data_IF_904670015259
#
_entry.id   IF_904670015259
#
_cell.length_a   1.000
_cell.length_b   1.000
_cell.length_c   1.000
_cell.angle_alpha   90.00
_cell.angle_beta   90.00
_cell.angle_gamma   90.00
#
_symmetry.space_group_name_H-M   'P 1'
#
loop_
_entity.id
_entity.type
_entity.pdbx_description
1 polymer ?
#
# COMPACT_ATOMS: atom_id res chain seq x y z
N UNK A 1 -8.55 -18.47 13.91
CA UNK A 1 -7.68 -19.88 13.25
C UNK A 1 -7.98 -20.48 11.86
N UNK A 2 -7.11 -20.65 10.75
CA UNK A 2 -7.69 -20.99 9.67
C UNK A 2 -6.45 -22.39 9.39
N UNK A 3 -7.26 -23.08 8.63
CA UNK A 3 -6.93 -24.66 9.02
C UNK A 3 -6.72 -24.97 7.04
N UNK A 4 -5.71 -25.09 6.49
CA UNK A 4 -5.96 -25.62 4.92
C UNK A 4 -6.15 -26.97 4.90
N UNK A 5 -7.04 -27.17 4.15
CA UNK A 5 -7.31 -28.85 3.78
C UNK A 5 -6.80 -29.53 2.52
N UNK A 6 -5.46 -29.02 2.19
CA UNK A 6 -4.28 -29.47 1.95
C UNK A 6 -2.69 -29.52 2.53
N UNK A 7 -1.83 -30.11 1.99
CA UNK A 7 -0.50 -29.99 2.29
C UNK A 7 0.51 -29.61 1.54
N UNK A 8 1.28 -28.08 1.92
CA UNK A 8 2.19 -27.78 1.19
C UNK A 8 3.09 -28.13 0.72
N UNK A 9 3.79 -27.78 -0.06
CA UNK A 9 5.06 -28.02 -0.39
C UNK A 9 5.98 -28.12 0.76
N UNK A 10 6.23 -26.99 1.28
CA UNK A 10 6.68 -27.03 2.63
C UNK A 10 6.71 -27.52 4.07
N UNK A 11 5.35 -28.47 4.10
CA UNK A 11 4.64 -29.22 4.97
C UNK A 11 5.23 -30.63 4.79
N UNK A 12 5.76 -30.78 3.93
CA UNK A 12 6.26 -32.21 3.48
C UNK A 12 7.88 -32.80 3.12
N UNK A 13 8.46 -31.50 3.12
CA UNK A 13 9.93 -31.25 2.66
C UNK A 13 10.71 -31.73 3.57
N UNK A 14 10.44 -32.23 4.87
CA UNK A 14 11.00 -33.08 6.19
C UNK A 14 12.21 -31.91 6.40
N UNK A 15 13.43 -31.67 6.70
CA UNK A 15 14.82 -31.22 7.01
C UNK A 15 14.48 -29.41 6.82
N UNK A 16 14.23 -29.55 5.50
CA UNK A 16 14.05 -28.67 4.71
C UNK A 16 12.54 -27.94 4.38
N UNK A 17 11.74 -28.05 5.31
CA UNK A 17 10.39 -27.93 5.40
C UNK A 17 10.03 -26.78 6.41
N UNK A 18 8.83 -26.87 6.35
CA UNK A 18 8.28 -25.82 7.44
C UNK A 18 8.49 -26.23 9.20
N UNK A 19 9.06 -25.50 10.00
CA UNK A 19 9.08 -25.80 11.10
C UNK A 19 8.31 -26.12 12.54
N UNK A 20 6.87 -25.07 11.77
CA UNK A 20 5.26 -25.21 12.61
C UNK A 20 4.66 -26.02 11.95
N UNK A 21 3.52 -26.31 12.39
CA UNK A 21 2.41 -26.62 12.38
C UNK A 21 1.45 -25.67 10.97
N UNK A 22 0.43 -26.45 10.32
CA UNK A 22 0.40 -25.93 8.98
C UNK A 22 -0.65 -24.71 9.39
N UNK A 23 -1.03 -24.83 10.75
CA UNK A 23 -2.76 -24.01 11.33
C UNK A 23 -1.67 -22.73 11.81
N UNK A 24 -2.36 -21.33 10.50
CA UNK A 24 -2.30 -20.36 10.69
C UNK A 24 -3.72 -19.59 12.10
N UNK A 25 -3.40 -19.15 13.59
CA UNK A 25 -3.75 -18.43 14.02
C UNK A 25 -3.33 -17.42 14.87
N UNK A 26 -4.14 -16.63 15.80
CA UNK A 26 -3.59 -15.37 16.77
C UNK A 26 -4.66 -15.02 17.09
N UNK A 27 -4.38 -13.72 18.47
CA UNK A 27 -5.07 -13.26 19.13
C UNK A 27 -5.35 -11.96 19.02
N UNK A 28 -6.13 -10.93 18.99
CA UNK A 28 -6.31 -9.46 19.01
C UNK A 28 -7.30 -9.32 20.16
N UNK A 29 -6.47 -8.50 21.06
CA UNK A 29 -7.48 -7.53 22.14
C UNK A 29 -6.85 -6.00 22.10
N UNK A 30 -8.81 -5.57 22.12
CA UNK A 30 -8.90 -3.85 21.36
C UNK A 30 -8.98 -3.71 22.90
N UNK A 31 -8.98 -2.34 23.55
CA UNK A 31 -9.87 -1.43 24.60
C UNK A 31 -10.00 -0.44 23.70
N UNK A 32 -11.19 0.30 23.95
CA UNK A 32 -11.71 1.85 23.26
C UNK A 32 -12.46 2.68 24.96
N UNK A 33 -11.66 4.01 24.95
CA UNK A 33 -12.63 4.66 25.47
C UNK A 33 -12.96 5.51 25.19
N UNK A 34 -14.17 5.54 24.69
CA UNK A 34 -14.31 6.58 23.51
C UNK A 34 -13.77 7.47 22.64
N UNK A 35 -13.21 8.39 22.13
CA UNK A 35 -12.57 8.89 21.55
C UNK A 35 -11.33 9.07 21.84
N UNK A 36 -11.31 9.23 23.11
CA UNK A 36 -10.13 9.53 24.50
C UNK A 36 -8.64 8.28 23.97
N UNK A 37 -9.22 6.96 24.52
CA UNK A 37 -8.35 6.16 24.93
C UNK A 37 -8.57 4.37 23.59
N UNK A 38 -7.04 4.53 22.88
CA UNK A 38 -7.35 3.47 22.51
C UNK A 38 -6.35 2.29 22.86
N UNK A 39 -5.98 0.61 23.44
CA UNK A 39 -5.15 0.03 23.70
C UNK A 39 -5.42 -1.21 22.89
N UNK A 40 -4.34 -1.79 22.49
CA UNK A 40 -4.44 -2.84 22.06
C UNK A 40 -3.29 -4.23 21.98
N UNK A 41 -3.41 -4.96 22.22
CA UNK A 41 -2.08 -6.53 21.56
C UNK A 41 -2.67 -7.23 21.13
N UNK A 42 -1.92 -7.98 19.79
CA UNK A 42 -1.77 -8.33 18.40
C UNK A 42 -0.82 -9.45 18.75
N UNK A 43 -1.31 -11.04 18.47
CA UNK A 43 -0.34 -11.98 19.09
C UNK A 43 -0.63 -12.87 17.71
N UNK A 44 -0.19 -12.81 16.67
CA UNK A 44 -0.34 -13.56 15.50
C UNK A 44 0.84 -14.81 15.19
N UNK A 45 0.79 -15.93 13.89
CA UNK A 45 1.68 -16.75 13.43
C UNK A 45 1.25 -16.89 12.11
N UNK A 46 1.95 -17.28 11.31
CA UNK A 46 1.81 -17.86 10.08
C UNK A 46 1.70 -19.64 10.15
N UNK A 47 0.98 -20.38 9.07
CA UNK A 47 0.86 -21.74 8.94
C UNK A 47 2.88 -21.52 8.44
N UNK A 48 2.84 -22.46 9.58
CA UNK A 48 4.79 -23.03 9.32
C UNK A 48 5.46 -22.10 10.32
N UNK A 49 5.18 -21.60 11.28
CA UNK A 49 6.19 -20.72 11.95
C UNK A 49 5.92 -21.85 13.24
N UNK A 50 6.78 -22.03 13.92
CA UNK A 50 7.27 -22.31 15.33
C UNK A 50 6.15 -21.70 16.33
N UNK A 51 5.72 -22.26 17.20
CA UNK A 51 4.97 -21.67 18.18
C UNK A 51 5.56 -22.31 19.72
N UNK A 52 5.97 -21.41 20.47
CA UNK A 52 6.48 -21.75 21.91
C UNK A 52 7.70 -22.37 21.69
N UNK A 53 8.63 -22.23 20.24
CA UNK A 53 9.80 -23.09 20.98
C UNK A 53 10.50 -21.98 19.74
N UNK A 54 12.41 -22.25 19.98
CA UNK A 54 13.04 -21.74 19.48
C UNK A 54 13.22 -20.57 19.75
N UNK A 55 13.29 -18.98 19.00
CA UNK A 55 13.41 -17.47 18.83
C UNK A 55 11.68 -17.61 19.55
N UNK A 56 10.61 -18.47 19.24
CA UNK A 56 9.59 -17.92 19.53
C UNK A 56 8.56 -18.42 20.96
N UNK A 57 9.54 -18.57 22.26
CA UNK A 57 9.88 -18.97 23.27
C UNK A 57 8.69 -18.68 23.78
N UNK A 58 8.12 -17.06 23.98
CA UNK A 58 6.84 -16.52 24.11
C UNK A 58 5.62 -17.02 23.41
N UNK A 59 5.42 -17.62 22.50
CA UNK A 59 4.62 -18.52 21.66
C UNK A 59 4.65 -18.13 20.34
N UNK A 60 3.61 -16.60 19.83
CA UNK A 60 3.87 -16.14 18.66
C UNK A 60 5.07 -15.39 18.18
N UNK A 61 4.84 -15.43 16.76
CA UNK A 61 5.89 -15.32 15.97
C UNK A 61 6.29 -13.43 15.80
N UNK A 62 4.92 -12.87 16.03
CA UNK A 62 4.48 -11.55 16.07
C UNK A 62 3.59 -11.30 17.00
N UNK A 63 4.49 -10.03 17.39
CA UNK A 63 3.53 -9.08 18.35
C UNK A 63 3.90 -7.79 18.33
N UNK A 64 2.56 -7.25 18.40
CA UNK A 64 2.13 -5.73 18.50
C UNK A 64 1.16 -5.39 19.74
N UNK A 65 1.65 -4.00 19.88
CA UNK A 65 1.17 -3.31 21.25
C UNK A 65 1.38 -1.82 20.74
N UNK A 66 0.26 -1.19 21.41
CA UNK A 66 -0.20 -0.25 21.13
C UNK A 66 -1.26 0.78 22.34
N UNK A 67 -0.67 2.22 22.62
CA UNK A 67 -1.46 2.57 23.65
C UNK A 67 -1.52 4.24 22.98
N UNK A 68 -2.65 4.91 22.57
CA UNK A 68 -2.81 5.98 21.96
C UNK A 68 -3.72 6.88 22.84
N UNK A 69 -3.42 8.18 23.24
CA UNK A 69 -4.26 8.98 23.58
C UNK A 69 -4.43 10.22 22.92
N UNK A 70 -5.44 10.55 22.81
CA UNK A 70 -6.51 11.56 21.82
C UNK A 70 -6.87 12.69 23.34
N UNK A 71 -7.02 14.18 22.41
CA UNK A 71 -7.39 15.09 22.78
C UNK A 71 -7.17 15.36 24.51
N UNK A 72 -6.02 15.50 24.59
CA UNK A 72 -5.42 15.63 26.08
C UNK A 72 -4.87 16.90 26.18
N UNK A 73 -5.85 17.95 26.15
CA UNK A 73 -5.71 19.23 26.06
C UNK A 73 -4.96 19.80 24.90
N UNK A 74 -3.66 20.49 25.31
CA UNK A 74 -3.18 20.58 23.38
C UNK A 74 -2.69 19.85 23.15
N UNK A 75 -2.39 18.29 23.67
CA UNK A 75 -1.77 17.11 22.64
C UNK A 75 -3.71 16.68 21.92
N UNK A 76 -3.03 16.34 20.88
CA UNK A 76 -4.22 15.91 19.73
C UNK A 76 -3.90 14.68 19.79
N UNK A 77 -2.58 14.26 19.70
CA UNK A 77 -2.34 12.47 19.61
C UNK A 77 -1.07 12.22 20.33
N UNK A 78 -1.10 11.44 21.38
CA UNK A 78 0.05 10.80 22.08
C UNK A 78 -0.39 9.29 21.80
N UNK A 79 1.04 8.61 20.97
CA UNK A 79 0.97 7.45 20.65
C UNK A 79 2.46 6.65 21.02
N UNK A 80 2.26 5.52 22.19
CA UNK A 80 3.07 4.36 22.49
C UNK A 80 3.08 3.48 21.64
N UNK A 81 4.59 2.75 21.70
CA UNK A 81 3.94 0.95 21.17
C UNK A 81 4.42 1.39 19.55
N UNK A 82 3.32 0.15 18.93
CA UNK A 82 3.84 0.21 17.48
C UNK A 82 2.58 1.41 16.79
N UNK A 83 3.01 2.24 15.58
CA UNK A 83 2.36 2.92 14.79
C UNK A 83 2.91 3.45 13.65
N UNK A 84 2.14 3.99 12.73
CA UNK A 84 2.06 4.26 11.01
C UNK A 84 1.48 5.81 11.29
N UNK A 85 2.84 6.32 10.50
CA UNK A 85 2.61 7.89 9.89
C UNK A 85 2.36 7.85 8.66
N UNK A 86 1.80 9.05 8.59
CA UNK A 86 1.49 9.27 6.90
C UNK A 86 1.58 11.09 7.33
N UNK A 87 2.68 11.24 6.42
CA UNK A 87 3.09 12.82 6.28
C UNK A 87 2.92 13.26 5.24
N UNK A 88 2.42 14.49 4.68
CA UNK A 88 2.26 15.24 3.19
C UNK A 88 1.70 14.58 2.43
N UNK A 89 1.95 14.19 1.42
CA UNK A 89 1.86 13.09 0.09
C UNK A 89 2.57 11.86 0.10
N UNK A 90 3.38 11.40 1.29
CA UNK A 90 4.10 10.31 1.87
C UNK A 90 5.16 10.09 0.29
N UNK A 91 6.15 11.27 -0.01
CA UNK A 91 7.19 11.40 -0.72
C UNK A 91 8.42 11.08 -0.20
N UNK A 92 8.14 11.25 1.31
CA UNK A 92 9.39 11.02 2.16
C UNK A 92 8.67 10.05 3.83
N UNK A 93 7.74 9.59 3.79
CA UNK A 93 7.32 8.86 5.20
C UNK A 93 5.76 8.46 4.73
N UNK A 94 5.29 7.44 4.35
CA UNK A 94 4.41 6.77 4.29
C UNK A 94 4.09 5.54 5.07
N UNK A 95 3.66 4.77 5.97
CA UNK A 95 3.63 3.68 6.59
C UNK A 95 1.84 3.25 6.42
N UNK A 96 1.16 4.12 5.61
CA UNK A 96 0.13 3.45 5.19
C UNK A 96 -0.30 2.49 3.62
N UNK A 97 -1.56 2.30 4.08
CA UNK A 97 -1.79 1.28 2.82
C UNK A 97 -1.96 2.54 1.44
N UNK A 98 -1.27 2.01 0.48
CA UNK A 98 -1.61 2.81 -1.14
C UNK A 98 -2.51 2.62 -1.80
N UNK A 99 -3.51 3.42 -1.83
CA UNK A 99 -4.84 3.79 -2.68
C UNK A 99 -4.66 2.96 -4.30
N UNK A 100 -5.26 2.30 -4.80
CA UNK A 100 -5.44 1.88 -6.85
C UNK A 100 -5.65 3.49 -6.99
N UNK A 101 -5.13 3.28 -8.25
CA UNK A 101 -5.59 4.79 -8.91
C UNK A 101 -6.81 4.94 -9.44
N UNK A 102 -8.06 4.06 -9.36
CA UNK A 102 -9.54 4.89 -9.37
C UNK A 102 -9.46 5.56 -8.07
N UNK A 103 -9.19 5.57 -6.78
CA UNK A 103 -9.54 5.56 -5.59
C UNK A 103 -9.31 6.88 -5.38
N UNK A 104 -8.12 7.09 -6.10
CA UNK A 104 -7.53 8.72 -5.65
C UNK A 104 -8.36 9.34 -6.06
N UNK A 105 -8.91 9.80 -6.81
CA UNK A 105 -10.31 10.45 -7.78
C UNK A 105 -10.81 11.21 -6.37
N UNK A 106 -11.51 10.76 -5.59
CA UNK A 106 -12.12 10.83 -4.31
C UNK A 106 -11.26 11.22 -3.36
N UNK A 107 -10.09 10.99 -3.13
CA UNK A 107 -9.44 10.91 -1.94
C UNK A 107 -8.38 11.84 -1.65
N UNK A 108 -7.61 11.45 -2.74
CA UNK A 108 -6.15 12.31 -3.02
C UNK A 108 -5.88 13.71 -2.38
N UNK A 109 -5.01 14.11 -1.48
CA UNK A 109 -4.80 15.56 -1.41
C UNK A 109 -6.14 16.32 -0.47
N UNK A 110 -7.37 15.74 -0.89
CA UNK A 110 -8.34 16.04 0.39
C UNK A 110 -7.87 16.46 1.58
N UNK A 111 -7.03 16.00 2.88
CA UNK A 111 -6.78 16.30 3.76
C UNK A 111 -5.08 15.83 4.09
N UNK A 112 -4.61 16.78 4.26
CA UNK A 112 -2.86 16.28 4.49
C UNK A 112 -2.36 17.09 5.91
N UNK A 113 -3.24 16.35 6.91
CA UNK A 113 -3.09 16.59 8.44
C UNK A 113 -2.31 15.37 8.73
N UNK A 114 -0.45 15.59 9.28
CA UNK A 114 -0.14 14.64 9.84
C UNK A 114 -0.62 13.84 10.76
N UNK A 115 -0.94 12.78 10.34
CA UNK A 115 -1.65 11.14 11.41
C UNK A 115 -0.79 10.49 11.30
N UNK A 116 -0.61 10.14 12.66
CA UNK A 116 -0.43 8.82 13.82
C UNK A 116 -1.70 8.10 14.03
N UNK A 117 -1.55 6.90 13.35
CA UNK A 117 -2.10 6.17 13.61
C UNK A 117 -2.01 4.70 14.66
N UNK A 118 -2.70 3.80 14.81
CA UNK A 118 -2.21 2.91 15.51
C UNK A 118 -1.98 1.89 14.51
N UNK A 119 -0.82 0.80 15.08
CA UNK A 119 -0.60 -0.67 14.40
C UNK A 119 -1.39 -1.76 14.91
N UNK A 120 -2.41 -1.99 14.29
CA UNK A 120 -3.59 -2.96 14.61
C UNK A 120 -3.34 -4.01 13.89
N UNK A 121 -2.63 -4.39 13.05
CA UNK A 121 -2.12 -5.30 11.90
C UNK A 121 -1.32 -6.57 12.31
N UNK A 122 -1.81 -7.35 11.81
CA UNK A 122 -0.48 -8.98 11.82
C UNK A 122 0.38 -8.60 10.80
N UNK A 123 0.45 -7.43 10.44
CA UNK A 123 1.69 -7.37 9.20
C UNK A 123 2.96 -6.97 9.61
N UNK A 124 4.04 -7.81 9.71
CA UNK A 124 5.28 -7.16 10.51
C UNK A 124 6.13 -6.00 9.54
N UNK A 125 5.14 -5.43 8.60
CA UNK A 125 5.87 -4.60 7.54
C UNK A 125 4.97 -3.20 7.82
N UNK A 126 5.79 -2.32 7.32
CA UNK A 126 5.37 -1.04 7.33
C UNK A 126 4.57 -0.63 8.79
N UNK A 127 5.29 -0.69 9.29
CA UNK A 127 5.22 0.17 10.79
C UNK A 127 6.22 0.38 11.79
N UNK A 128 6.10 1.79 12.58
CA UNK A 128 7.41 2.11 13.72
C UNK A 128 6.97 1.85 15.17
N UNK A 129 7.80 1.68 16.05
CA UNK A 129 8.02 0.86 16.82
C UNK A 129 8.32 1.96 18.07
N UNK A 130 8.01 2.69 18.82
CA UNK A 130 8.47 3.79 19.63
C UNK A 130 7.25 4.63 20.42
N UNK A 131 7.72 5.93 20.30
CA UNK A 131 6.32 7.14 20.57
C UNK A 131 6.47 8.41 19.42
N UNK A 132 5.01 8.46 19.48
CA UNK A 132 5.08 9.77 18.01
C UNK A 132 3.81 10.90 19.28
N UNK A 133 3.89 11.79 18.80
CA UNK A 133 2.92 13.39 19.57
C UNK A 133 3.03 13.76 18.65
N UNK A 134 1.62 14.21 19.00
CA UNK A 134 1.07 15.82 17.85
C UNK A 134 0.50 16.59 18.83
N UNK A 135 1.24 17.55 19.32
CA UNK A 135 0.51 18.99 19.96
C UNK A 135 -0.05 20.20 19.18
N UNK A 136 -0.69 20.47 19.35
CA UNK A 136 -1.59 22.28 19.12
C UNK A 136 -0.43 22.95 20.04
N UNK A 137 0.20 23.80 19.20
CA UNK A 137 0.89 25.27 19.93
C UNK A 137 -0.04 26.40 20.20
N UNK A 138 -0.71 26.82 18.78
CA UNK A 138 -1.77 28.15 18.56
C UNK A 138 -2.92 27.36 17.53
N UNK A 139 -4.01 28.02 17.28
CA UNK A 139 -4.41 27.82 16.32
C UNK A 139 -4.11 27.66 15.18
N UNK A 140 -4.36 26.47 14.38
CA UNK A 140 -3.53 26.29 12.62
C UNK A 140 -2.60 25.73 13.55
N UNK A 141 -1.77 25.54 14.28
CA UNK A 141 -0.06 25.25 14.22
C UNK A 141 -0.22 24.06 15.17
N UNK A 142 0.67 23.05 14.24
CA UNK A 142 0.14 21.66 14.76
C UNK A 142 1.96 21.36 14.87
N UNK A 143 2.51 20.83 15.83
CA UNK A 143 3.62 20.03 15.60
C UNK A 143 3.50 18.67 16.29
N UNK A 144 4.48 17.78 15.53
CA UNK A 144 4.54 16.36 15.51
C UNK A 144 5.56 15.94 16.13
N UNK A 145 6.15 15.13 16.74
CA UNK A 145 7.60 14.32 16.85
C UNK A 145 7.22 13.16 17.16
N UNK A 146 8.13 12.10 16.53
CA UNK A 146 8.31 10.72 16.37
C UNK A 146 9.71 10.17 16.37
N UNK A 147 9.63 9.17 17.43
CA UNK A 147 10.45 8.48 17.39
C UNK A 147 10.37 6.70 17.67
N UNK A 148 11.47 6.23 16.51
CA UNK A 148 11.27 4.89 16.42
C UNK A 148 12.32 3.90 16.46
N UNK A 149 12.47 2.66 17.24
CA UNK A 149 13.25 1.72 17.30
C UNK A 149 13.24 0.25 16.82
N UNK A 150 13.73 -0.55 15.65
CA UNK A 150 12.73 -1.70 15.25
C UNK A 150 13.88 -2.71 15.10
N UNK A 151 14.02 -3.92 15.65
CA UNK A 151 14.45 -5.07 14.85
C UNK A 151 13.74 -4.78 13.38
N UNK A 152 14.85 -5.55 12.27
CA UNK A 152 14.57 -5.85 11.06
C UNK A 152 15.09 -7.18 10.84
N UNK A 153 14.12 -7.87 9.91
CA UNK A 153 14.82 -8.65 8.96
C UNK A 153 15.32 -8.72 7.45
N UNK A 154 16.51 -9.34 7.59
CA UNK A 154 17.30 -8.79 6.29
C UNK A 154 18.33 -9.94 6.17
N UNK A 155 18.22 -9.72 4.08
CA UNK A 155 19.14 -10.94 3.81
C UNK A 155 20.55 -10.15 3.76
N UNK A 156 21.49 -10.38 4.74
CA UNK A 156 23.07 -10.34 4.58
C UNK A 156 24.34 -10.53 3.33
N UNK A 157 24.60 -9.51 3.16
CA UNK A 157 25.72 -9.88 1.82
C UNK A 157 27.25 -10.46 2.49
N UNK A 158 27.76 -10.99 1.71
CA UNK A 158 29.54 -11.68 2.27
C UNK A 158 30.04 -10.60 3.46
N UNK A 159 30.01 -9.42 2.73
CA UNK A 159 30.49 -8.53 3.95
C UNK A 159 29.91 -8.39 4.79
N UNK A 160 28.62 -8.63 5.71
CA UNK A 160 27.90 -8.04 6.63
C UNK A 160 27.20 -7.22 6.57
N UNK A 161 27.07 -6.22 5.31
CA UNK A 161 25.94 -5.60 5.36
C UNK A 161 24.46 -5.94 4.70
N UNK A 162 23.63 -5.08 4.83
CA UNK A 162 22.11 -5.28 4.13
C UNK A 162 21.65 -5.46 2.96
N UNK A 163 21.96 -6.19 2.68
CA UNK A 163 21.77 -6.82 1.41
C UNK A 163 20.77 -6.28 0.59
N UNK A 164 19.29 -6.82 1.57
CA UNK A 164 17.83 -6.32 1.33
C UNK A 164 16.93 -6.55 2.86
N UNK A 165 16.73 -5.25 2.51
CA UNK A 165 15.06 -5.67 4.01
C UNK A 165 14.16 -6.97 3.74
N UNK A 166 13.63 -7.33 4.18
CA UNK A 166 12.34 -8.51 4.25
C UNK A 166 11.59 -7.37 4.86
N UNK A 167 10.43 -8.00 3.78
CA UNK A 167 9.16 -7.27 4.42
C UNK A 167 7.90 -8.32 4.65
N UNK A 168 8.37 -9.68 4.00
CA UNK A 168 7.98 -11.13 4.45
C UNK A 168 6.79 -11.09 5.74
N UNK A 169 8.10 -10.97 6.58
CA UNK A 169 7.73 -11.50 7.94
C UNK A 169 7.40 -13.11 8.57
N UNK A 170 7.80 -13.56 7.14
CA UNK A 170 7.56 -15.14 7.23
C UNK A 170 9.22 -15.90 7.90
N UNK A 171 8.49 -16.76 9.22
CA UNK A 171 10.32 -17.33 9.28
C UNK A 171 9.29 -18.78 10.38
N UNK A 172 9.57 -19.58 8.77
CA UNK A 172 8.98 -20.94 8.98
C UNK A 172 10.20 -22.03 8.81
N UNK A 173 10.89 -21.48 8.15
CA UNK A 173 12.40 -22.50 7.62
C UNK A 173 13.24 -21.95 8.55
N UNK A 174 14.12 -22.88 8.46
CA UNK A 174 15.64 -22.15 9.15
C UNK A 174 16.03 -21.13 8.53
N UNK A 175 16.64 -21.29 7.17
CA UNK A 175 16.95 -19.83 6.42
C UNK A 175 15.96 -18.80 6.46
N UNK A 176 14.77 -18.74 6.84
CA UNK A 176 14.26 -17.38 6.78
C UNK A 176 14.11 -16.99 8.34
N UNK A 177 14.28 -18.06 9.46
CA UNK A 177 14.48 -17.92 10.61
C UNK A 177 16.21 -17.68 10.78
N UNK A 178 17.25 -17.44 10.18
CA UNK A 178 18.29 -17.43 10.09
C UNK A 178 18.52 -15.59 9.84
N UNK A 179 17.35 -14.89 8.85
CA UNK A 179 17.44 -13.79 8.90
C UNK A 179 16.76 -12.88 9.24
N UNK A 180 15.83 -13.72 10.90
CA UNK A 180 14.88 -12.64 11.29
C UNK A 180 15.36 -12.12 12.38
N UNK A 181 15.03 -10.96 12.34
CA UNK A 181 16.00 -9.98 13.58
C UNK A 181 17.22 -9.55 13.40
N UNK A 182 18.27 -9.77 12.23
CA UNK A 182 19.56 -9.95 12.26
C UNK A 182 19.93 -8.41 12.44
N UNK A 183 19.47 -7.41 11.75
CA UNK A 183 19.64 -5.74 12.00
C UNK A 183 19.06 -4.94 12.82
N UNK A 184 18.82 -3.93 13.37
CA UNK A 184 17.89 -2.68 13.42
C UNK A 184 17.84 -1.54 12.58
N UNK A 185 17.24 -0.58 13.14
CA UNK A 185 16.75 0.49 12.88
C UNK A 185 16.35 1.57 13.64
N UNK A 186 16.66 2.70 13.56
CA UNK A 186 16.25 4.10 14.53
C UNK A 186 16.43 5.06 13.62
N UNK A 187 14.87 5.57 14.16
CA UNK A 187 14.33 6.46 13.29
C UNK A 187 13.67 7.43 14.11
N UNK A 188 14.14 8.98 13.41
CA UNK A 188 13.77 10.11 14.32
C UNK A 188 13.75 11.54 13.70
N UNK A 189 12.56 12.10 14.05
CA UNK A 189 11.87 13.10 12.98
C UNK A 189 10.55 13.98 13.34
N UNK A 190 10.46 14.75 12.91
CA UNK A 190 9.08 15.33 13.11
C UNK A 190 8.74 16.53 12.28
N UNK A 191 7.17 17.46 12.17
CA UNK A 191 6.45 17.61 11.51
C UNK A 191 5.87 18.97 12.24
N UNK A 192 6.14 19.86 11.13
CA UNK A 192 5.64 21.51 11.55
C UNK A 192 4.16 21.67 10.47
N UNK A 193 2.48 21.72 11.14
CA UNK A 193 1.65 21.82 9.84
C UNK A 193 0.95 23.12 10.22
N UNK A 194 0.81 24.15 9.50
CA UNK A 194 0.29 25.42 9.34
C UNK A 194 -1.55 25.19 8.43
N UNK A 195 -2.31 25.84 9.32
CA UNK A 195 -3.64 25.47 8.65
C UNK A 195 -4.71 26.65 8.72
N UNK A 196 -5.20 27.40 7.72
CA UNK A 196 -6.04 28.44 8.43
C UNK A 196 -6.45 28.78 6.73
N UNK A 197 -8.28 28.97 7.26
CA UNK A 197 -8.96 29.80 5.72
C UNK A 197 -8.78 28.72 4.63
N UNK A 198 -8.54 27.15 4.66
CA UNK A 198 -8.40 26.02 3.70
C UNK A 198 -7.03 26.04 3.17
N UNK A 199 -6.36 27.05 3.45
CA UNK A 199 -4.72 26.79 3.05
C UNK A 199 -4.22 25.92 4.05
N UNK A 200 -3.29 24.91 3.90
CA UNK A 200 -2.59 24.15 4.60
C UNK A 200 -0.85 24.38 3.97
N UNK A 201 0.22 24.55 5.24
CA UNK A 201 1.83 24.24 4.39
C UNK A 201 2.34 23.77 6.02
N UNK A 202 3.14 22.80 5.33
CA UNK A 202 4.31 21.78 6.29
C UNK A 202 5.39 21.54 5.83
N UNK A 203 6.05 20.92 6.92
CA UNK A 203 7.24 20.97 6.69
C UNK A 203 7.53 19.15 7.60
N UNK A 204 8.30 18.66 7.07
CA UNK A 204 8.90 17.54 7.61
C UNK A 204 9.86 16.93 7.26
N UNK A 205 10.99 16.22 7.95
CA UNK A 205 12.13 15.77 8.25
C UNK A 205 12.70 15.10 8.83
N UNK A 206 13.37 13.79 8.69
CA UNK A 206 13.86 12.48 10.01
C UNK A 206 15.20 12.04 9.18
N UNK A 207 15.75 11.51 10.30
CA UNK A 207 17.01 11.20 10.58
C UNK A 207 16.80 9.51 10.43
N UNK A 208 17.67 8.82 9.58
CA UNK A 208 17.20 7.13 9.91
C UNK A 208 18.73 6.75 10.03
N UNK A 209 19.22 5.65 10.89
CA UNK A 209 20.53 5.14 11.12
C UNK A 209 19.94 3.29 11.08
N UNK A 210 20.84 2.66 10.66
CA UNK A 210 21.02 1.08 10.65
C UNK A 210 22.12 0.14 11.46
N UNK A 211 21.92 -0.34 12.30
CA UNK A 211 22.85 -1.34 12.70
C UNK A 211 23.85 -1.88 11.75
N UNK A 212 23.56 -2.04 10.97
CA UNK A 212 24.72 -2.66 9.56
C UNK A 212 24.08 -1.79 8.72
N UNK A 213 24.80 -1.33 7.41
CA UNK A 213 25.03 -0.97 6.25
C UNK A 213 24.53 -1.46 5.30
N UNK A 214 23.77 -0.50 4.52
CA UNK A 214 23.00 -0.87 3.74
C UNK A 214 24.17 -1.16 2.11
N UNK A 215 24.53 -2.48 1.75
CA UNK A 215 25.27 -2.92 0.97
C UNK A 215 24.16 -3.54 -0.22
N UNK A 216 23.44 -2.78 -1.64
CA UNK A 216 22.47 -3.30 -2.12
C UNK A 216 23.55 -3.74 -3.39
N UNK A 217 23.05 -4.91 -4.10
CA UNK A 217 24.14 -4.60 -5.55
C UNK A 217 24.27 -3.65 -6.57
N UNK A 218 24.53 -2.38 -6.33
CA UNK A 218 24.63 -1.72 -7.03
C UNK A 218 25.08 -1.83 -8.89
N UNK A 219 25.86 -3.10 -8.72
CA UNK A 219 26.20 -3.20 -10.17
C UNK A 219 25.46 -3.53 -11.49
N UNK A 220 24.14 -3.90 -10.59
CA UNK A 220 22.69 -3.99 -11.79
C UNK A 220 22.40 -2.73 -12.06
N UNK A 221 22.25 -2.59 -13.14
CA UNK A 221 21.55 -1.37 -13.34
C UNK A 221 20.34 -0.52 -12.60
N UNK A 222 19.17 -1.67 -12.36
CA UNK A 222 18.37 -1.29 -12.05
C UNK A 222 18.29 -0.78 -10.58
N UNK A 223 19.37 -1.15 -9.89
CA UNK A 223 19.67 -0.98 -8.81
C UNK A 223 20.66 0.02 -7.99
N UNK A 224 21.59 0.85 -9.61
CA UNK A 224 22.34 1.94 -9.19
C UNK A 224 22.34 3.03 -8.44
N UNK A 225 20.98 3.46 -8.65
CA UNK A 225 21.29 4.63 -7.47
C UNK A 225 19.95 4.00 -5.95
N UNK A 226 20.27 2.54 -5.77
CA UNK A 226 19.78 2.03 -4.41
C UNK A 226 20.59 2.79 -2.86
N UNK A 227 20.24 2.94 -2.14
CA UNK A 227 20.99 3.62 -0.85
C UNK A 227 21.76 2.77 -0.18
N UNK A 228 23.02 3.45 -0.21
CA UNK A 228 24.43 2.44 0.45
C UNK A 228 24.64 3.27 1.54
N UNK A 229 25.24 2.77 2.65
CA UNK A 229 25.19 3.26 4.09
C UNK A 229 24.34 2.79 5.16
N UNK A 230 24.59 3.18 6.45
CA UNK A 230 23.98 2.75 7.92
C UNK A 230 22.74 4.13 8.07
N UNK A 231 23.47 5.58 7.68
CA UNK A 231 22.72 6.56 7.90
C UNK A 231 22.46 7.43 6.70
N UNK A 232 20.77 8.09 7.14
CA UNK A 232 20.07 8.62 5.54
C UNK A 232 19.00 9.83 6.70
N UNK A 233 19.23 10.76 5.50
CA UNK A 233 17.70 11.85 6.17
C UNK A 233 17.08 11.73 4.86
N UNK A 234 15.83 12.29 5.23
CA UNK A 234 15.09 13.56 3.92
C UNK A 234 14.56 14.67 5.01
N UNK A 235 14.21 15.52 4.10
CA UNK A 235 13.39 16.07 4.31
C UNK A 235 12.38 16.83 3.03
N UNK A 236 11.04 17.17 3.63
CA UNK A 236 10.07 17.43 2.43
C UNK A 236 9.37 19.00 3.10
N UNK A 237 8.39 19.60 2.30
CA UNK A 237 7.57 20.67 2.53
C UNK A 237 6.59 20.21 1.29
N UNK A 238 5.26 20.45 2.18
CA UNK A 238 4.12 20.25 1.36
C UNK A 238 2.91 21.11 1.62
N UNK A 239 2.30 21.34 0.89
CA UNK A 239 1.36 22.61 0.88
C UNK A 239 -0.20 22.30 0.39
N UNK A 240 -1.21 22.94 0.46
CA UNK A 240 -2.91 22.84 -0.22
C UNK A 240 -3.51 24.22 0.40
N UNK A 241 -3.99 23.78 -0.68
CA UNK A 241 -5.67 24.81 -0.61
C UNK A 241 -6.88 23.87 -0.78
N UNK A 242 -8.19 23.93 0.20
CA UNK A 242 -9.17 23.45 0.23
C UNK A 242 -10.18 24.53 0.26
N UNK A 243 -11.10 23.87 -1.02
CA UNK A 243 -12.14 24.99 -1.49
C UNK A 243 -13.35 24.17 -1.65
N UNK A 244 -14.43 24.70 -1.30
CA UNK A 244 -16.01 23.98 -1.72
C UNK A 244 -15.75 23.61 -3.46
N UNK A 245 -14.89 23.89 -4.47
CA UNK A 245 -14.73 24.03 -5.64
C UNK A 245 -13.46 23.51 -6.27
N UNK A 246 -12.11 23.95 -5.16
CA UNK A 246 -11.25 23.60 -5.82
C UNK A 246 -10.45 22.39 -4.24
N UNK A 247 -9.14 21.48 -4.97
CA UNK A 247 -8.64 21.00 -3.93
C UNK A 247 -7.15 20.78 -4.55
N UNK A 248 -6.38 21.85 -4.06
CA UNK A 248 -4.75 21.60 -4.38
C UNK A 248 -3.76 21.47 -3.57
N UNK A 249 -3.23 20.40 -3.84
CA UNK A 249 -1.68 19.88 -2.86
C UNK A 249 -0.54 19.20 -3.60
N UNK A 250 0.04 19.74 -3.12
CA UNK A 250 1.69 19.44 -3.31
C UNK A 250 2.69 19.13 -2.38
N UNK A 251 3.27 18.32 -2.41
CA UNK A 251 4.73 17.94 -1.90
C UNK A 251 6.11 17.97 -2.74
N UNK A 252 7.12 18.58 -1.83
CA UNK A 252 8.44 18.79 -2.61
C UNK A 252 9.33 17.93 -1.56
N UNK A 253 10.18 17.01 -2.07
CA UNK A 253 11.04 16.34 -1.07
C UNK A 253 12.39 16.38 -1.73
N UNK A 254 13.40 15.95 -0.55
CA UNK A 254 15.24 15.88 -0.73
C UNK A 254 15.87 15.09 0.07
N UNK A 255 16.53 14.95 0.20
CA UNK A 255 17.81 13.92 1.30
C UNK A 255 19.33 14.01 0.94
N UNK A 256 19.56 12.99 1.55
CA UNK A 256 21.26 12.85 1.18
C UNK A 256 21.27 12.54 0.54
N UNK A 257 21.05 11.74 -0.30
CA UNK A 257 20.90 11.55 -1.72
C UNK A 257 20.88 12.69 -3.26
N UNK A 258 20.80 14.15 -2.48
CA UNK A 258 21.20 15.29 -3.19
C UNK A 258 20.11 15.75 -4.57
N UNK A 259 18.69 14.76 -4.33
CA UNK A 259 18.00 14.63 -5.48
C UNK A 259 17.00 14.95 -4.91
N UNK A 260 15.43 15.40 -6.14
CA UNK A 260 14.09 15.75 -5.85
C UNK A 260 13.03 14.75 -6.21
N UNK A 261 12.47 14.66 -5.35
CA UNK A 261 10.92 14.35 -5.78
C UNK A 261 9.85 15.42 -5.28
N UNK A 262 9.24 15.37 -6.51
CA UNK A 262 7.78 16.49 -6.37
C UNK A 262 6.50 15.74 -6.94
N UNK A 263 5.46 15.83 -6.33
CA UNK A 263 3.98 15.24 -6.67
C UNK A 263 3.29 16.51 -6.33
N UNK A 264 2.44 17.20 -7.50
CA UNK A 264 1.11 18.01 -7.53
C UNK A 264 -0.05 17.04 -7.97
N UNK A 265 -0.90 17.92 -7.11
CA UNK A 265 -2.35 17.79 -7.80
C UNK A 265 -3.52 18.68 -7.53
N UNK A 266 -4.25 19.14 -8.27
CA UNK A 266 -5.33 19.95 -8.76
C UNK A 266 -6.77 19.13 -8.85
N UNK A 267 -7.64 19.14 -7.93
CA UNK A 267 -9.15 18.96 -8.44
C UNK A 267 -9.80 19.71 -8.65
N UNK A 268 -11.32 19.88 -9.79
CA UNK A 268 -11.44 20.67 -9.58
C UNK A 268 -13.43 20.64 -9.59
N UNK A 269 -14.10 20.61 -8.52
CA UNK A 269 -15.83 20.32 -8.61
C UNK A 269 -16.17 20.94 -9.93
N UNK A 270 -16.65 21.09 -11.03
CA UNK A 270 -17.27 21.83 -12.00
C UNK A 270 -18.62 22.19 -10.87
N UNK A 271 -19.57 20.87 -11.10
CA UNK A 271 -20.76 20.82 -10.19
C UNK A 271 -20.68 19.50 -9.34
N UNK A 272 -21.57 19.49 -8.68
CA UNK A 272 -22.22 18.17 -7.81
C UNK A 272 -22.12 17.12 -8.20
N UNK A 273 -22.15 17.16 -9.80
CA UNK A 273 -21.84 15.91 -10.67
C UNK A 273 -20.98 15.69 -10.98
N UNK A 274 -19.98 16.54 -11.27
CA UNK A 274 -18.67 16.31 -11.84
C UNK A 274 -17.58 17.13 -11.40
N UNK A 275 -16.24 16.44 -11.41
CA UNK A 275 -15.09 16.53 -10.85
C UNK A 275 -14.40 16.06 -11.61
N UNK A 276 -13.19 16.93 -11.96
CA UNK A 276 -11.92 16.95 -12.77
C UNK A 276 -10.66 16.87 -11.48
N UNK A 277 -9.78 15.98 -11.96
CA UNK A 277 -8.51 15.63 -11.32
C UNK A 277 -7.02 15.74 -12.02
N UNK A 278 -6.36 16.11 -12.04
CA UNK A 278 -5.02 15.92 -13.07
C UNK A 278 -3.81 16.18 -11.72
N UNK A 279 -2.76 15.51 -11.77
CA UNK A 279 -1.57 15.14 -10.89
C UNK A 279 -0.54 14.94 -11.89
N UNK A 280 0.64 15.73 -11.55
CA UNK A 280 1.80 15.46 -12.06
C UNK A 280 2.78 14.81 -10.95
N UNK A 281 3.81 14.76 -11.21
CA UNK A 281 4.76 13.87 -10.53
C UNK A 281 6.18 13.83 -11.39
N UNK A 282 6.93 13.82 -10.77
CA UNK A 282 8.05 13.77 -10.51
C UNK A 282 9.53 13.45 -10.03
N UNK A 283 9.89 12.13 -9.91
CA UNK A 283 10.47 11.67 -9.34
C UNK A 283 12.47 11.58 -9.68
N UNK A 284 12.79 11.84 -9.23
CA UNK A 284 14.79 11.82 -10.14
C UNK A 284 14.97 10.42 -9.75
N UNK A 285 15.57 9.42 -10.64
CA UNK A 285 16.50 8.12 -10.80
C UNK A 285 17.30 8.35 -9.62
N UNK A 286 17.58 9.44 -8.84
CA UNK A 286 18.80 9.77 -7.78
C UNK A 286 17.66 9.77 -6.26
N UNK A 287 16.67 9.65 -6.39
CA UNK A 287 15.64 10.03 -5.40
C UNK A 287 15.77 8.72 -4.57
N UNK A 288 15.76 8.75 -3.34
CA UNK A 288 15.47 7.88 -2.33
C UNK A 288 14.91 8.08 -0.99
N UNK A 289 13.86 7.27 -0.92
CA UNK A 289 13.45 7.22 0.68
C UNK A 289 12.73 6.23 0.91
N UNK A 290 13.48 5.88 2.43
CA UNK A 290 13.26 3.93 2.99
C UNK A 290 11.80 3.76 3.34
N UNK A 291 11.16 5.24 3.51
CA UNK A 291 10.23 5.10 3.91
C UNK A 291 8.50 5.75 3.45
N UNK A 292 8.81 5.77 1.99
CA UNK A 292 8.05 6.89 0.93
C UNK A 292 7.47 5.73 0.35
N UNK A 293 5.64 6.21 0.33
CA UNK A 293 4.63 5.21 0.09
C UNK A 293 3.82 6.23 -0.67
N UNK A 294 3.76 6.79 -1.65
CA UNK A 294 3.00 7.87 -2.49
C UNK A 294 2.51 7.79 -3.66
N UNK A 295 1.47 8.19 -4.60
CA UNK A 295 1.42 7.54 -5.63
C UNK A 295 2.27 7.28 -6.85
N UNK A 296 2.30 5.86 -7.23
CA UNK A 296 3.38 6.01 -8.47
C UNK A 296 3.00 5.10 -9.43
N UNK A 297 3.47 4.90 -10.67
CA UNK A 297 3.50 3.45 -11.41
C UNK A 297 4.46 2.30 -10.88
N UNK A 298 5.33 2.78 -10.97
CA UNK A 298 6.57 2.04 -10.02
C UNK A 298 6.24 1.51 -8.90
N UNK A 299 7.05 0.91 -8.62
CA UNK A 299 6.65 0.34 -6.45
C UNK A 299 7.45 1.65 -5.62
N UNK A 300 7.91 1.99 -5.97
CA UNK A 300 8.95 3.21 -5.19
C UNK A 300 8.68 4.62 -5.97
N UNK A 301 9.23 5.69 -5.15
CA UNK A 301 9.23 6.87 -5.02
C UNK A 301 10.38 7.38 -5.44
N UNK A 302 10.84 6.77 -6.66
CA UNK A 302 12.00 6.63 -7.37
C UNK A 302 12.12 6.80 -8.88
N UNK A 303 12.59 7.42 -10.07
CA UNK A 303 12.57 7.27 -11.22
C UNK A 303 11.42 6.99 -11.80
N UNK A 304 10.25 8.64 -11.61
CA UNK A 304 9.19 8.28 -12.72
C UNK A 304 8.76 9.78 -12.78
N UNK A 305 8.35 10.32 -14.32
CA UNK A 305 8.01 11.17 -14.48
C UNK A 305 6.79 11.07 -14.93
N UNK A 306 6.18 11.86 -14.22
CA UNK A 306 3.98 11.32 -14.70
C UNK A 306 3.10 12.44 -15.04
N UNK A 307 1.86 11.88 -15.31
CA UNK A 307 0.99 12.65 -15.40
C UNK A 307 -0.28 12.24 -15.55
N UNK A 308 -1.42 12.24 -14.66
CA UNK A 308 -2.66 11.37 -14.88
C UNK A 308 -3.53 12.22 -14.36
N UNK A 309 -4.87 12.33 -15.53
CA UNK A 309 -6.14 12.99 -15.85
C UNK A 309 -7.49 12.21 -15.28
N UNK A 310 -8.17 11.99 -14.59
CA UNK A 310 -8.99 11.65 -14.31
C UNK A 310 -10.43 12.95 -14.00
N UNK A 311 -11.53 11.91 -13.88
CA UNK A 311 -13.06 12.54 -13.65
C UNK A 311 -13.58 11.37 -12.90
N UNK A 312 -14.80 12.10 -12.35
CA UNK A 312 -16.17 11.07 -12.32
C UNK A 312 -17.06 12.22 -11.96
N UNK A 313 -18.24 11.56 -12.99
CA UNK A 313 -19.59 11.95 -13.62
C UNK A 313 -20.66 11.17 -13.14
N UNK A 314 -21.61 12.17 -12.99
CA UNK A 314 -22.24 11.21 -11.84
C UNK A 314 -24.39 11.90 -13.36
N UNK A 315 -23.92 11.95 -14.24
CA UNK A 315 -24.58 12.40 -15.80
C UNK A 315 -26.36 12.41 -14.96
N UNK A 316 -26.88 11.13 -14.08
CA UNK A 316 -28.55 11.28 -13.69
C UNK A 316 -28.52 10.28 -12.67
N UNK A 317 -29.12 10.09 -11.13
CA UNK A 317 -29.00 9.97 -10.20
C UNK A 317 -28.51 8.15 -9.97
N UNK A 318 -28.94 7.73 -11.41
CA UNK A 318 -28.59 6.12 -11.51
C UNK A 318 -26.97 5.46 -11.70
N UNK A 319 -26.75 6.56 -12.29
CA UNK A 319 -25.44 6.80 -13.55
C UNK A 319 -23.63 7.39 -12.35
N UNK A 320 -22.91 6.53 -12.72
CA UNK A 320 -21.48 6.55 -11.93
C UNK A 320 -20.83 6.52 -12.89
N UNK A 321 -19.99 7.31 -13.41
CA UNK A 321 -18.81 7.03 -14.52
C UNK A 321 -17.43 7.77 -13.95
N UNK A 322 -16.44 7.01 -14.11
CA UNK A 322 -15.00 7.20 -13.34
C UNK A 322 -14.12 7.04 -14.56
N UNK A 323 -13.19 7.41 -14.68
CA UNK A 323 -12.79 7.29 -16.10
C UNK A 323 -10.91 7.89 -15.16
N UNK A 324 -9.92 7.48 -15.72
CA UNK A 324 -8.15 8.02 -15.84
C UNK A 324 -7.89 7.44 -17.29
N UNK A 325 -6.78 8.45 -17.26
CA UNK A 325 -5.31 7.72 -18.15
C UNK A 325 -4.18 8.39 -17.38
N UNK A 326 -3.20 7.83 -16.94
CA UNK A 326 -1.71 7.92 -16.10
C UNK A 326 -0.99 7.32 -17.24
N UNK A 327 -0.04 8.46 -17.40
CA UNK A 327 1.15 8.37 -17.78
C UNK A 327 2.27 8.19 -16.86
N UNK A 328 2.98 7.62 -17.23
CA UNK A 328 4.49 7.32 -16.56
C UNK A 328 5.74 7.26 -17.10
N UNK A 329 6.67 7.93 -17.59
CA UNK A 329 8.20 7.84 -18.14
C UNK A 329 9.03 7.29 -16.65
N UNK A 330 9.95 6.17 -17.40
CA UNK A 330 11.05 6.13 -16.08
C UNK A 330 12.27 6.28 -17.46
N UNK A 331 13.29 6.82 -16.54
CA UNK A 331 14.48 7.68 -17.51
C UNK A 331 15.73 6.34 -17.34
N UNK A 332 15.26 6.02 -16.26
CA UNK A 332 16.43 5.18 -15.94
C UNK A 332 15.96 3.52 -16.27
N UNK A 333 17.34 2.32 -16.81
CA UNK A 333 16.02 1.07 -16.71
C UNK A 333 15.62 0.83 -15.59
N UNK A 334 14.40 -0.18 -15.85
CA UNK A 334 14.00 -0.98 -14.55
C UNK A 334 14.69 -2.30 -15.01
N UNK A 335 14.02 -3.14 -13.68
CA UNK A 335 14.14 -4.30 -13.63
C UNK A 335 13.79 -5.08 -15.30
N UNK A 336 14.96 -6.00 -15.76
CA UNK A 336 14.31 -6.67 -17.24
C UNK A 336 14.76 -5.41 -18.44
N UNK A 337 14.92 -4.49 -17.73
CA UNK A 337 14.98 -3.80 -18.81
C UNK A 337 16.38 -3.08 -19.32
N UNK A 338 16.69 -2.65 -20.34
CA UNK A 338 18.40 -2.16 -20.76
C UNK A 338 18.19 -1.20 -21.11
N UNK A 339 17.06 0.11 -21.17
CA UNK A 339 16.45 1.35 -21.97
C UNK A 339 15.22 1.84 -20.91
N UNK A 340 15.28 2.88 -20.94
CA UNK A 340 13.99 4.09 -20.23
C UNK A 340 12.52 3.22 -20.95
N UNK A 341 12.13 3.45 -20.30
CA UNK A 341 10.47 2.31 -20.54
C UNK A 341 9.41 3.63 -20.04
N UNK A 342 8.28 3.29 -20.53
CA UNK A 342 7.16 3.94 -20.21
C UNK A 342 5.58 3.18 -19.54
N UNK A 343 4.81 3.89 -19.29
CA UNK A 343 3.71 2.61 -18.90
C UNK A 343 2.34 3.94 -19.57
N UNK A 344 1.69 3.69 -19.68
CA UNK A 344 0.08 3.95 -20.02
C UNK A 344 -0.92 3.52 -19.78
N UNK A 345 -1.52 4.06 -18.37
CA UNK A 345 -2.77 3.13 -17.51
C UNK A 345 -4.21 3.76 -18.20
N UNK A 346 -4.89 3.21 -19.06
CA UNK A 346 -6.26 3.71 -18.88
C UNK A 346 -7.18 3.39 -18.23
N UNK A 347 -8.45 3.51 -18.18
CA UNK A 347 -9.63 2.54 -17.16
C UNK A 347 -10.46 3.42 -17.57
N UNK A 348 -11.93 2.96 -17.57
CA UNK A 348 -13.21 3.48 -17.91
C UNK A 348 -13.68 2.82 -16.92
N UNK A 349 -14.80 2.93 -15.84
CA UNK A 349 -15.55 2.20 -15.39
C UNK A 349 -16.81 3.01 -14.95
N UNK A 350 -18.23 2.51 -15.41
CA UNK A 350 -19.41 2.38 -15.30
C UNK A 350 -20.38 2.11 -14.59
N UNK A 351 -21.10 2.55 -13.82
CA UNK A 351 -21.97 2.02 -12.68
C UNK A 351 -23.13 2.61 -12.80
N UNK A 352 -24.41 1.21 -13.01
CA UNK A 352 -25.77 1.84 -13.48
C UNK A 352 -26.69 1.08 -12.42
N UNK A 353 -27.44 2.30 -11.49
CA UNK A 353 -27.74 1.56 -10.26
C UNK A 353 -29.49 1.15 -11.11
N UNK A 354 -29.60 -0.15 -11.73
CA UNK A 354 -31.25 0.01 -11.95
C UNK A 354 -32.34 0.00 -10.69
N UNK A 355 -32.04 -0.91 -10.05
CA UNK A 355 -33.28 -0.43 -8.89
C UNK A 355 -32.03 -0.53 -7.42
N UNK A 356 -33.46 -0.18 -6.44
CA UNK A 356 -32.60 -0.07 -5.05
C UNK A 356 -31.55 -0.88 -4.71
N UNK A 357 -32.17 -2.07 -5.11
CA UNK A 357 -31.13 -3.24 -4.58
C UNK A 357 -30.24 -3.51 -5.91
N UNK A 358 -30.18 -3.39 -7.04
CA UNK A 358 -29.20 -4.05 -8.36
C UNK A 358 -28.71 -2.87 -8.52
N UNK A 359 -27.19 -2.76 -8.71
CA UNK A 359 -26.27 -2.24 -9.43
C UNK A 359 -25.73 -3.15 -10.12
N UNK A 360 -25.44 -2.56 -11.66
CA UNK A 360 -24.99 -3.18 -12.63
C UNK A 360 -23.66 -2.47 -13.12
N UNK A 361 -22.38 -3.37 -13.52
CA UNK A 361 -21.17 -2.26 -13.43
C UNK A 361 -20.59 -3.12 -14.73
N UNK A 362 -19.49 -2.46 -15.35
CA UNK A 362 -18.42 -2.29 -16.38
C UNK A 362 -17.23 -1.72 -15.96
N UNK A 363 -15.95 -2.26 -16.44
CA UNK A 363 -15.23 -1.97 -16.23
C UNK A 363 -13.88 -2.07 -17.75
N UNK A 364 -13.51 -1.28 -18.24
CA UNK A 364 -12.62 -1.83 -18.98
C UNK A 364 -11.33 -1.12 -18.45
N UNK A 365 -10.00 -1.55 -18.80
CA UNK A 365 -8.52 -1.21 -18.46
C UNK A 365 -7.68 -1.59 -20.02
N UNK A 366 -6.95 -0.69 -20.02
CA UNK A 366 -6.06 -0.92 -20.94
C UNK A 366 -4.63 -0.38 -20.45
N UNK A 367 -3.61 -1.08 -20.41
CA UNK A 367 -2.26 -0.85 -19.77
C UNK A 367 -1.16 -0.83 -20.68
N UNK A 368 -0.39 -0.43 -21.38
CA UNK A 368 0.30 -0.20 -22.17
C UNK A 368 1.88 -0.48 -21.02
N UNK A 369 2.90 -1.33 -21.00
CA UNK A 369 4.21 -1.04 -20.22
C UNK A 369 5.05 -1.54 -20.55
N UNK A 370 6.15 -1.27 -20.74
CA UNK A 370 7.52 -1.86 -21.28
C UNK A 370 7.40 -3.13 -22.17
N UNK A 371 6.40 -2.77 -23.64
CA UNK A 371 5.92 -3.64 -24.44
C UNK A 371 5.11 -4.53 -23.85
N UNK A 372 4.59 -4.24 -22.86
CA UNK A 372 3.35 -5.75 -22.81
C UNK A 372 2.63 -4.69 -22.81
N UNK A 373 1.51 -5.01 -23.48
CA UNK A 373 -0.10 -4.51 -23.72
C UNK A 373 -0.71 -5.61 -22.66
N UNK A 374 -1.70 -5.23 -21.54
CA UNK A 374 -2.80 -5.92 -21.19
C UNK A 374 -4.04 -5.14 -21.08
N UNK A 375 -5.18 -5.90 -21.77
CA UNK A 375 -6.83 -5.19 -22.28
C UNK A 375 -7.50 -6.24 -21.07
N UNK A 376 -8.24 -5.71 -20.53
CA UNK A 376 -9.30 -6.37 -19.26
C UNK A 376 -10.57 -5.65 -19.67
N UNK A 377 -11.70 -6.63 -19.46
CA UNK A 377 -12.73 -6.30 -19.48
C UNK A 377 -13.09 -7.35 -17.96
N UNK A 378 -14.12 -6.23 -17.09
CA UNK A 378 -14.54 -6.63 -16.51
C UNK A 378 -16.30 -6.30 -16.08
N UNK A 379 -17.24 -7.14 -16.40
CA UNK A 379 -18.63 -6.74 -16.12
C UNK A 379 -19.17 -8.09 -14.39
N UNK A 380 -20.02 -6.79 -14.07
CA UNK A 380 -20.37 -7.20 -12.51
C UNK A 380 -21.57 -6.88 -12.41
N UNK A 381 -22.55 -7.81 -11.23
CA UNK A 381 -24.04 -7.68 -11.10
C UNK A 381 -24.22 -7.26 -9.58
N UNK A 382 -23.92 -6.43 -8.71
CA UNK A 382 -24.10 -6.60 -7.63
C UNK A 382 -26.01 -6.39 -7.07
N UNK A 383 -26.74 -7.99 -6.32
CA UNK A 383 -27.91 -7.20 -5.99
C UNK A 383 -27.62 -7.78 -4.25
N UNK A 384 -28.62 -6.39 -3.73
CA UNK A 384 -27.97 -6.49 -1.96
C UNK A 384 -29.52 -5.69 -1.49
N UNK A 385 -30.57 -6.42 -1.27
CA UNK A 385 -31.36 -6.47 -0.28
C UNK A 385 -31.55 -6.60 1.47
N UNK A 386 -32.20 -6.59 2.15
CA UNK A 386 -31.96 -6.67 3.34
C UNK A 386 -31.74 -8.18 4.06
N UNK A 387 -32.12 -9.05 3.43
CA UNK A 387 -31.53 -10.68 3.73
C UNK A 387 -30.56 -11.18 2.76
N UNK A 388 -30.73 -10.26 1.64
CA UNK A 388 -29.47 -11.42 0.46
C UNK A 388 -29.06 -10.65 -0.22
N UNK A 389 -27.53 -10.80 -0.44
CA UNK A 389 -26.85 -10.51 -1.48
C UNK A 389 -26.02 -11.67 -2.16
N UNK A 390 -26.28 -11.21 -3.57
CA UNK A 390 -25.47 -11.90 -4.90
C UNK A 390 -24.45 -10.93 -5.30
N UNK A 391 -23.19 -11.15 -5.62
CA UNK A 391 -22.17 -10.45 -6.42
C UNK A 391 -21.35 -11.33 -7.42
N UNK A 392 -22.56 -10.84 -8.81
CA UNK A 392 -21.50 -12.05 -9.69
C UNK A 392 -20.53 -11.13 -10.60
N UNK A 393 -19.41 -11.52 -10.92
CA UNK A 393 -18.65 -11.00 -11.92
C UNK A 393 -17.77 -11.86 -12.77
N UNK A 394 -17.97 -11.05 -14.03
CA UNK A 394 -17.55 -12.14 -14.95
C UNK A 394 -16.02 -11.11 -15.92
N UNK A 395 -14.62 -11.91 -15.76
CA UNK A 395 -13.28 -10.58 -16.39
C UNK A 395 -12.81 -11.14 -17.68
N UNK A 396 -12.61 -10.84 -18.18
CA UNK A 396 -11.41 -11.25 -19.55
C UNK A 396 -10.46 -10.46 -19.46
N UNK A 397 -8.83 -11.25 -19.61
CA UNK A 397 -8.06 -10.59 -19.77
C UNK A 397 -7.02 -11.05 -21.04
N UNK A 398 -6.53 -10.34 -21.36
CA UNK A 398 -5.39 -10.18 -22.95
C UNK A 398 -4.50 -9.73 -22.76
N UNK A 399 -3.18 -10.81 -22.68
CA UNK A 399 -1.88 -9.73 -22.61
C UNK A 399 -1.03 -9.93 -24.16
N UNK A 400 -0.92 -9.07 -24.33
CA UNK A 400 -0.09 -9.21 -25.65
C UNK A 400 1.43 -8.76 -25.34
N UNK A 401 2.76 -9.29 -25.55
CA UNK A 401 3.93 -9.43 -25.51
C UNK A 401 4.48 -9.24 -26.80
N UNK A 402 5.18 -7.80 -26.85
CA UNK A 402 5.93 -7.72 -27.95
C UNK A 402 7.20 -8.24 -28.47
N UNK A 403 7.16 -9.15 -29.48
CA UNK A 403 8.61 -9.70 -29.77
C UNK A 403 9.92 -9.31 -29.46
N UNK A 404 11.20 -9.42 -28.91
CA UNK A 404 12.13 -8.87 -28.70
C UNK A 404 13.41 -9.03 -30.03
N UNK A 405 12.88 -9.69 -31.01
CA UNK A 405 13.59 -10.29 -32.26
C UNK A 405 12.55 -9.74 -33.51
N UNK A 406 12.94 -9.36 -34.13
CA UNK A 406 12.41 -8.78 -35.45
C UNK A 406 11.75 -9.42 -36.40
N UNK A 407 12.06 -10.75 -36.48
CA UNK A 407 11.18 -11.36 -37.16
C UNK A 407 10.11 -12.52 -36.23
N UNK A 408 10.08 -12.32 -35.20
CA UNK A 408 8.55 -13.22 -34.12
C UNK A 408 8.09 -12.63 -34.19
N UNK A 409 6.45 -13.37 -33.97
CA UNK A 409 5.48 -12.93 -33.86
C UNK A 409 5.20 -12.67 -32.02
N UNK A 410 5.10 -11.77 -31.69
CA UNK A 410 4.79 -11.65 -30.27
C UNK A 410 3.63 -12.64 -29.62
N UNK A 411 4.06 -12.45 -28.57
CA UNK A 411 3.28 -13.96 -27.55
C UNK A 411 1.55 -13.13 -27.48
N UNK A 412 0.63 -13.69 -26.96
CA UNK A 412 -0.58 -13.52 -26.74
C UNK A 412 -1.04 -14.59 -25.76
N UNK A 413 -1.74 -14.08 -24.43
CA UNK A 413 -2.28 -14.73 -23.75
C UNK A 413 -3.49 -14.71 -22.78
N UNK A 414 -4.47 -14.93 -23.35
CA UNK A 414 -6.14 -14.79 -22.81
C UNK A 414 -6.27 -15.76 -21.49
N UNK A 415 -7.43 -14.73 -20.29
CA UNK A 415 -7.90 -15.84 -19.47
C UNK A 415 -9.18 -14.85 -18.88
N UNK A 416 -9.78 -15.59 -18.34
CA UNK A 416 -11.19 -15.23 -18.27
C UNK A 416 -11.38 -15.80 -16.50
N UNK A 417 -12.36 -15.48 -15.80
CA UNK A 417 -12.79 -15.61 -14.73
C UNK A 417 -13.98 -15.30 -14.53
N UNK A 418 -14.91 -16.29 -13.90
CA UNK A 418 -16.48 -15.86 -13.34
C UNK A 418 -16.24 -16.21 -11.68
N UNK A 419 -16.65 -15.24 -11.09
CA UNK A 419 -16.82 -15.16 -10.00
C UNK A 419 -18.21 -15.07 -9.17
N UNK A 420 -18.28 -15.82 -8.52
CA UNK A 420 -19.96 -15.42 -7.34
C UNK A 420 -19.49 -15.35 -6.25
N UNK A 421 -20.38 -14.32 -5.78
CA UNK A 421 -20.35 -14.49 -3.89
C UNK A 421 -21.84 -14.36 -3.61
N UNK A 422 -22.13 -15.22 -2.77
CA UNK A 422 -23.82 -15.53 -2.03
C UNK A 422 -23.65 -14.80 -0.97
N UNK A 423 -24.63 -14.38 -0.60
CA UNK A 423 -25.02 -14.35 1.19
C UNK A 423 -26.13 -13.87 1.93
N UNK A 424 -26.40 -14.48 3.15
CA UNK A 424 -27.67 -14.59 3.60
C UNK A 424 -27.14 -13.68 4.86
N UNK A 425 -28.15 -12.73 5.36
CA UNK A 425 -28.43 -12.29 7.12
C UNK A 425 -29.42 -12.36 7.45
N UNK A 426 -29.56 -12.84 8.94
CA UNK A 426 -30.42 -13.29 9.87
C UNK A 426 -29.92 -12.18 11.08
N UNK A 427 -31.04 -12.47 11.51
CA UNK A 427 -30.95 -11.67 13.28
C UNK A 427 -29.74 -11.77 14.02
N UNK A 428 -29.33 -13.15 14.24
CA UNK A 428 -27.92 -13.24 14.93
C UNK A 428 -26.99 -14.29 13.77
N UNK A 429 -26.89 -14.57 12.35
CA UNK A 429 -26.28 -15.91 11.95
C UNK A 429 -26.34 -14.99 10.53
N UNK A 430 -24.97 -14.88 9.94
CA UNK A 430 -24.60 -14.35 8.60
C UNK A 430 -24.09 -15.80 7.96
N UNK A 431 -24.63 -15.55 6.85
CA UNK A 431 -23.81 -17.26 5.84
C UNK A 431 -23.25 -16.51 4.62
N UNK A 432 -22.13 -16.68 4.12
CA UNK A 432 -21.68 -16.45 2.55
C UNK A 432 -20.83 -17.36 2.27
N UNK A 433 -21.19 -17.77 0.52
CA UNK A 433 -20.23 -18.41 0.46
C UNK A 433 -19.63 -17.94 -0.98
N UNK A 434 -18.43 -18.21 -1.34
CA UNK A 434 -17.60 -17.82 -2.51
C UNK A 434 -17.19 -19.37 -3.68
N UNK A 435 -17.62 -19.07 -4.74
CA UNK A 435 -16.97 -19.51 -5.73
C UNK A 435 -16.85 -18.96 -7.13
N UNK A 436 -15.52 -19.39 -7.66
CA UNK A 436 -14.81 -18.75 -8.34
C UNK A 436 -14.03 -19.79 -9.70
N UNK A 437 -14.46 -19.98 -10.84
CA UNK A 437 -13.55 -20.40 -11.80
C UNK A 437 -12.75 -19.93 -12.69
N UNK A 438 -11.58 -20.00 -12.84
CA UNK A 438 -11.10 -19.01 -13.86
C UNK A 438 -9.95 -20.69 -14.84
N UNK A 439 -10.02 -19.38 -15.79
CA UNK A 439 -8.70 -20.40 -16.83
C UNK A 439 -7.95 -19.30 -17.34
N UNK A 440 -6.53 -19.14 -17.33
CA UNK A 440 -5.75 -18.71 -18.50
C UNK A 440 -4.21 -19.82 -18.88
N UNK A 441 -4.24 -19.10 -20.23
CA UNK A 441 -3.21 -20.42 -20.91
C UNK A 441 -1.54 -19.91 -19.98
N UNK A 442 -1.52 -18.54 -19.39
CA UNK A 442 -0.17 -18.98 -18.91
C UNK A 442 -0.29 -17.53 -17.68
N UNK A 443 1.05 -17.62 -17.06
CA UNK A 443 0.92 -16.61 -15.93
C UNK A 443 0.76 -14.75 -16.13
N UNK A 444 0.88 -14.45 -17.19
CA UNK A 444 0.82 -12.95 -18.06
C UNK A 444 -0.75 -13.06 -17.88
N UNK A 445 -1.70 -14.11 -18.56
CA UNK A 445 -2.94 -13.56 -18.23
C UNK A 445 -3.68 -13.57 -16.96
N UNK A 446 -3.25 -13.97 -15.87
CA UNK A 446 -3.58 -14.27 -14.61
C UNK A 446 -4.76 -13.50 -14.18
N UNK A 447 -5.48 -13.62 -13.58
CA UNK A 447 -6.71 -12.65 -13.19
C UNK A 447 -6.60 -12.58 -11.41
N UNK A 448 -6.47 -11.44 -10.88
CA UNK A 448 -6.99 -11.57 -8.93
C UNK A 448 -7.96 -11.21 -9.12
N UNK A 449 -8.86 -12.21 -7.73
CA UNK A 449 -9.88 -11.72 -7.15
C UNK A 449 -9.79 -11.94 -5.60
N UNK A 450 -10.50 -10.89 -5.08
CA UNK A 450 -10.15 -10.94 -3.97
C UNK A 450 -11.24 -11.78 -2.96
N UNK A 451 -10.92 -12.75 -2.16
CA UNK A 451 -11.72 -13.78 -1.71
C UNK A 451 -12.01 -13.20 -0.38
N UNK A 452 -13.49 -13.00 0.05
CA UNK A 452 -14.22 -12.65 1.40
C UNK A 452 -13.59 -13.43 2.27
N UNK A 453 -12.22 -12.96 3.47
CA UNK A 453 -12.30 -13.53 4.48
C UNK A 453 -12.87 -12.94 5.63
N UNK A 454 -12.55 -13.89 7.04
CA UNK A 454 -13.25 -13.27 8.08
C UNK A 454 -12.12 -11.90 8.45
N UNK A 455 -13.27 -11.11 9.44
CA UNK A 455 -12.58 -10.06 9.77
C UNK A 455 -10.84 -9.77 10.30
N UNK A 456 -10.24 -9.24 9.81
CA UNK A 456 -8.28 -9.25 10.08
C UNK A 456 -7.81 -10.17 9.80
N UNK A 457 -8.73 -11.33 8.51
CA UNK A 457 -7.94 -12.43 7.78
C UNK A 457 -6.96 -11.87 6.53
N UNK A 458 -5.69 -11.23 7.08
CA UNK A 458 -4.70 -10.81 5.86
C UNK A 458 -3.98 -12.54 5.42
#
# INVERSE_FOLDING_TARGET
LKVPFYERKGDVMGADGYLGYKYKHGVRYQFRYGDYVKMGVVGAQDAGEPFGSGKNSLGYDFYSFYIQLKKLGRWKNITLGRYRLHEGLGLILNNDFSFGKLSILSSFGRSMPSTIRVHSSRSSANYLQGAAATCSLMKGLDITGFVSYRKIDATLSSNGGIKTILKTGLHRTSSEIAKQDVASNTLVGGNINYHHAGWHAGATAFYTSFSLPLTPNTSQLYKRFSPVGDQFWNASIDYGYISHRWNIAGETATGDCGAIATLNTISYQFTDHFLLMALQRFYSARYYSLFSNSFSEGSAVQDENGAYLGFTWTPASRWNITAYSDFAYFVWPKYQTRESTHSWDNLVSIIFQASRSLALGGRIRYKDKAGTTTERLRLYANLKNAKWFAKTSVEFSENKQASLMENEKGTISRGYMLNENLGTSWRWLRLSGSFGYFHTQDYSSRIYVYEPGLLYQM
#
